data_IF_327535133584
#
_entry.id   IF_327535133584
#
_cell.length_a   1.000
_cell.length_b   1.000
_cell.length_c   1.000
_cell.angle_alpha   90.00
_cell.angle_beta   90.00
_cell.angle_gamma   90.00
#
_symmetry.space_group_name_H-M   'P 1'
#
loop_
_entity.id
_entity.type
_entity.pdbx_description
1 polymer ?
#
# COMPACT_ATOMS: atom_id res chain seq x y z
N UNK A 1 -1.91 -4.38 -7.71
CA UNK A 1 -1.51 -3.17 -7.41
C UNK A 1 -0.73 -2.09 -7.86
N UNK A 2 -0.42 -2.15 -9.20
CA UNK A 2 0.14 -0.73 -9.65
C UNK A 2 -0.56 0.76 -9.51
N UNK A 3 -2.00 0.37 -9.83
CA UNK A 3 -2.35 1.69 -9.75
C UNK A 3 -2.70 1.97 -8.10
N UNK A 4 -2.27 1.16 -6.87
CA UNK A 4 -2.29 1.80 -5.33
C UNK A 4 -1.49 2.33 -5.59
N UNK A 5 0.09 2.05 -6.00
CA UNK A 5 0.97 2.87 -5.80
C UNK A 5 0.92 4.43 -6.49
N UNK A 6 0.10 4.10 -7.43
CA UNK A 6 0.12 6.02 -8.59
C UNK A 6 -0.76 6.56 -7.55
N UNK A 7 -2.07 6.18 -7.27
CA UNK A 7 -2.94 6.65 -6.22
C UNK A 7 -2.09 7.35 -4.82
N UNK A 8 -1.07 6.35 -4.34
CA UNK A 8 -0.60 7.37 -2.84
C UNK A 8 0.67 8.17 -3.23
N UNK A 9 0.68 8.34 -4.19
CA UNK A 9 1.80 9.48 -4.47
C UNK A 9 0.72 10.45 -5.62
N UNK A 10 -0.21 10.49 -5.89
CA UNK A 10 -1.30 11.37 -6.44
C UNK A 10 -1.93 12.07 -5.21
N UNK A 11 -1.60 13.29 -5.12
CA UNK A 11 -2.14 14.17 -3.88
C UNK A 11 -3.49 14.57 -4.06
N UNK A 12 -4.01 14.42 -5.36
CA UNK A 12 -5.45 14.52 -5.61
C UNK A 12 -6.03 13.46 -5.57
N UNK A 13 -5.41 12.21 -5.14
CA UNK A 13 -6.12 10.65 -5.12
C UNK A 13 -7.11 10.53 -6.76
N UNK A 14 -7.05 10.98 -7.56
CA UNK A 14 -7.48 10.83 -8.39
C UNK A 14 -6.63 9.95 -9.59
N UNK A 15 -5.65 9.75 -9.20
CA UNK A 15 -4.52 8.40 -10.08
C UNK A 15 -3.77 9.24 -10.98
N UNK A 16 -4.16 10.21 -11.21
CA UNK A 16 -3.15 11.02 -12.42
C UNK A 16 -1.92 11.78 -11.39
N UNK A 17 -0.70 11.71 -11.96
CA UNK A 17 0.24 12.12 -11.43
C UNK A 17 0.34 13.49 -12.63
N UNK A 18 0.82 14.52 -11.67
CA UNK A 18 1.91 15.42 -12.04
C UNK A 18 3.35 15.34 -12.46
N UNK A 19 3.99 15.91 -12.93
CA UNK A 19 5.71 15.84 -13.13
C UNK A 19 6.05 15.79 -11.89
N UNK A 20 6.08 16.44 -11.01
CA UNK A 20 6.62 16.60 -9.85
C UNK A 20 6.13 15.47 -9.01
N UNK A 21 4.80 14.85 -8.73
CA UNK A 21 4.99 13.53 -8.18
C UNK A 21 5.35 12.36 -8.81
N UNK A 22 5.36 12.36 -10.08
CA UNK A 22 6.37 11.45 -11.19
C UNK A 22 7.62 11.38 -11.07
N UNK A 23 8.61 12.38 -10.39
CA UNK A 23 9.91 12.24 -9.98
C UNK A 23 9.59 11.80 -8.72
N UNK A 24 9.01 12.43 -7.81
CA UNK A 24 8.98 11.69 -6.41
C UNK A 24 8.49 10.63 -5.77
N UNK A 25 7.79 10.08 -6.83
CA UNK A 25 8.10 8.36 -7.08
C UNK A 25 8.72 7.46 -7.78
N UNK A 26 9.84 8.12 -8.67
CA UNK A 26 11.01 7.67 -8.62
C UNK A 26 12.16 7.64 -7.76
N UNK A 27 12.19 8.92 -6.88
CA UNK A 27 12.90 9.12 -6.29
C UNK A 27 12.84 8.29 -4.88
N UNK A 28 11.45 7.93 -4.57
CA UNK A 28 11.25 7.09 -3.54
C UNK A 28 11.49 5.41 -3.64
N UNK A 29 11.45 5.01 -5.23
CA UNK A 29 11.60 3.95 -5.13
C UNK A 29 13.76 3.60 -5.97
N UNK A 30 13.78 4.84 -6.30
CA UNK A 30 15.49 4.65 -5.94
C UNK A 30 16.10 3.82 -5.03
N UNK A 31 16.99 2.81 -5.47
CA UNK A 31 17.69 1.72 -4.58
C UNK A 31 18.88 2.67 -3.51
N UNK A 32 18.65 4.01 -3.86
CA UNK A 32 19.53 5.09 -3.14
C UNK A 32 18.59 5.94 -1.76
N UNK A 33 17.47 6.06 -1.96
CA UNK A 33 16.41 6.19 -1.24
C UNK A 33 16.22 5.66 -0.10
N UNK A 34 16.06 6.91 1.58
CA UNK A 34 16.80 6.06 2.66
C UNK A 34 15.80 5.27 2.93
N UNK A 35 15.87 4.33 4.03
CA UNK A 35 14.62 3.16 4.03
C UNK A 35 13.67 3.33 5.03
N UNK A 36 13.83 4.71 6.15
CA UNK A 36 12.80 5.25 6.19
C UNK A 36 11.73 5.92 5.21
N UNK A 37 12.09 6.91 4.39
CA UNK A 37 11.34 7.13 3.46
C UNK A 37 10.61 6.26 2.91
N UNK A 38 11.30 5.07 2.60
CA UNK A 38 10.70 3.78 1.87
C UNK A 38 9.44 2.85 2.20
N UNK A 39 10.11 2.85 4.03
CA UNK A 39 9.19 2.57 5.13
C UNK A 39 7.56 3.40 5.13
N UNK A 40 7.62 5.01 5.34
CA UNK A 40 6.56 5.81 5.17
C UNK A 40 5.47 5.54 3.83
N UNK A 41 6.32 5.82 2.86
CA UNK A 41 5.46 5.08 1.65
C UNK A 41 4.91 4.09 1.12
N UNK A 42 5.55 2.81 2.20
CA UNK A 42 4.56 1.58 2.09
C UNK A 42 4.19 1.84 2.87
N UNK A 43 3.74 2.03 3.84
CA UNK A 43 2.89 2.64 4.61
C UNK A 43 1.74 2.61 4.50
N UNK A 44 1.83 4.17 3.17
CA UNK A 44 1.02 4.87 2.41
C UNK A 44 0.38 4.11 1.66
N UNK A 45 1.09 2.94 0.75
CA UNK A 45 0.40 2.12 -0.40
C UNK A 45 -0.30 1.06 0.40
N UNK A 46 -0.20 0.57 1.79
CA UNK A 46 -0.72 -0.73 2.56
C UNK A 46 -2.20 0.20 3.12
N UNK A 47 -2.40 1.03 3.40
CA UNK A 47 -3.38 1.94 4.13
C UNK A 47 -3.97 2.58 2.78
N UNK A 48 -5.35 1.94 3.32
CA UNK A 48 -6.14 1.40 1.54
C UNK A 48 -7.07 3.02 2.25
N UNK A 49 -7.83 2.86 3.24
CA UNK A 49 -8.93 3.99 3.89
C UNK A 49 -7.94 5.25 4.16
N UNK A 50 -6.98 5.50 3.93
CA UNK A 50 -5.97 7.14 4.31
C UNK A 50 -6.27 7.17 5.97
N UNK A 51 -6.52 6.42 6.85
CA UNK A 51 -6.47 7.01 7.78
C UNK A 51 -5.25 6.98 9.15
N UNK A 52 -4.35 6.83 8.54
CA UNK A 52 -2.62 6.39 8.68
C UNK A 52 -2.86 5.40 9.85
N UNK A 53 -3.48 4.56 9.65
CA UNK A 53 -3.00 3.18 10.59
C UNK A 53 -2.84 1.99 9.51
N UNK A 54 -2.97 0.51 9.93
CA UNK A 54 -3.19 -0.70 9.12
C UNK A 54 -4.04 -1.10 9.95
N UNK A 55 -5.65 -1.19 9.41
CA UNK A 55 -6.57 -2.13 10.02
C UNK A 55 -6.50 -3.75 9.29
N UNK A 56 -7.23 -4.55 10.18
CA UNK A 56 -7.75 -5.60 9.21
C UNK A 56 -8.43 -5.26 7.71
N UNK A 57 -9.20 -4.37 7.71
CA UNK A 57 -9.58 -4.32 6.19
C UNK A 57 -8.43 -3.90 5.12
N UNK A 58 -7.78 -3.12 5.59
CA UNK A 58 -6.50 -2.72 4.51
C UNK A 58 -5.68 -4.15 4.33
N UNK A 59 -5.43 -5.19 5.45
CA UNK A 59 -4.60 -6.47 5.21
C UNK A 59 -5.58 -7.54 4.07
N UNK A 60 -6.92 -7.29 4.20
CA UNK A 60 -7.52 -7.99 3.62
C UNK A 60 -7.68 -7.31 2.53
N UNK A 61 -7.75 -6.13 2.24
CA UNK A 61 -7.60 -5.54 0.48
C UNK A 61 -6.38 -6.03 0.31
N UNK A 62 -5.68 -5.74 0.65
CA UNK A 62 -4.00 -5.74 0.17
C UNK A 62 -3.59 -7.22 0.09
N UNK A 63 -4.25 -8.18 0.82
CA UNK A 63 -3.97 -9.98 0.66
C UNK A 63 -4.79 -10.07 -1.21
N UNK A 64 -6.32 -9.74 -0.89
CA UNK A 64 -6.87 -10.26 -2.01
C UNK A 64 -6.16 -9.59 -3.37
N UNK A 65 -5.58 -8.45 -3.37
CA UNK A 65 -4.81 -7.72 -4.13
C UNK A 65 -3.80 -8.34 -5.05
N UNK A 66 -3.32 -9.13 -4.33
CA UNK A 66 -1.81 -9.72 -4.29
C UNK A 66 -2.39 -11.37 -4.52
N UNK A 67 -3.28 -11.93 -3.81
CA UNK A 67 -3.58 -13.48 -4.21
C UNK A 67 -4.63 -13.79 -5.69
N UNK A 68 -4.67 -12.45 -6.13
CA UNK A 68 -5.72 -12.48 -6.76
C UNK A 68 -7.23 -13.06 -6.88
N UNK A 69 -7.74 -13.40 -5.43
CA UNK A 69 -8.62 -13.71 -4.57
C UNK A 69 -8.69 -15.35 -4.68
N UNK A 70 -7.46 -15.63 -4.86
CA UNK A 70 -7.20 -17.46 -4.69
C UNK A 70 -7.46 -17.79 -3.07
N UNK A 71 -6.86 -17.28 -2.14
CA UNK A 71 -7.66 -17.27 -0.62
C UNK A 71 -8.97 -17.34 -0.77
N UNK A 72 -9.73 -18.42 0.77
CA UNK A 72 -11.33 -18.35 1.14
C UNK A 72 -11.11 -17.21 2.16
N UNK A 73 -12.15 -17.09 2.42
CA UNK A 73 -12.27 -16.11 3.49
C UNK A 73 -11.58 -16.36 4.77
N UNK A 74 -11.87 -17.59 4.92
CA UNK A 74 -11.31 -18.06 6.60
C UNK A 74 -9.26 -18.09 6.61
N UNK A 75 -8.94 -18.33 5.03
CA UNK A 75 -7.51 -18.00 5.30
C UNK A 75 -7.08 -16.19 5.47
N UNK A 76 -7.51 -15.73 4.47
CA UNK A 76 -7.90 -14.39 4.51
C UNK A 76 -7.61 -13.59 6.48
N UNK A 77 -9.02 -14.62 7.01
CA UNK A 77 -8.85 -13.80 8.64
C UNK A 77 -7.56 -14.41 8.73
N UNK A 78 -7.56 -15.60 8.77
CA UNK A 78 -6.07 -16.13 9.65
C UNK A 78 -4.71 -15.30 9.40
N UNK A 79 -4.12 -15.20 8.52
CA UNK A 79 -3.72 -14.61 8.10
C UNK A 79 -3.31 -12.88 8.36
N UNK A 80 -4.64 -12.10 8.86
CA UNK A 80 -4.57 -10.93 8.85
C UNK A 80 -4.60 -11.04 10.74
N UNK A 81 -5.67 -12.08 10.89
CA UNK A 81 -5.00 -12.15 13.06
C UNK A 81 -3.33 -11.93 13.20
N UNK A 82 -3.09 -12.93 12.05
CA UNK A 82 -1.49 -13.42 12.29
C UNK A 82 -0.83 -12.20 12.45
N UNK A 83 -0.81 -11.62 11.45
CA UNK A 83 0.01 -10.08 11.37
C UNK A 83 -0.45 -9.33 12.38
N UNK A 84 -1.56 -9.48 12.92
CA UNK A 84 -2.06 -8.02 13.86
C UNK A 84 -1.23 -8.71 15.09
N UNK A 85 -1.29 -9.98 15.62
CA UNK A 85 -0.39 -10.19 17.07
C UNK A 85 0.52 -10.33 16.70
N UNK A 86 1.60 -9.96 15.70
CA UNK A 86 2.68 -9.91 15.79
C UNK A 86 3.43 -8.95 15.79
#
# INVERSE_FOLDING_TARGET
FRNRIVESFSEDGAGNLSFNEFVDMFSVLSETAPRELKAIYAFKIYDFNVDNYLCKEDLEKTLNKLTKEELTSEEVVLVCEKTIDE
#
